data_IF_449405698298
#
_entry.id   IF_449405698298
#
_cell.length_a   1.000
_cell.length_b   1.000
_cell.length_c   1.000
_cell.angle_alpha   90.00
_cell.angle_beta   90.00
_cell.angle_gamma   90.00
#
_symmetry.space_group_name_H-M   'P 1'
#
loop_
_entity.id
_entity.type
_entity.pdbx_description
1 polymer ?
#
# COMPACT_ATOMS: atom_id res chain seq x y z
N UNK A 1 -41.03 29.23 5.69
CA UNK A 1 -40.07 28.85 4.91
C UNK A 1 -40.61 27.55 3.43
N UNK A 2 -40.85 28.19 2.05
CA UNK A 2 -40.96 27.74 1.18
C UNK A 2 -39.98 26.44 0.34
N UNK A 3 -40.88 25.26 0.61
CA UNK A 3 -40.20 23.94 0.33
C UNK A 3 -40.41 23.70 -1.21
N UNK A 4 -40.11 24.54 -1.75
CA UNK A 4 -40.92 24.73 -3.48
C UNK A 4 -40.00 24.01 -4.60
N UNK A 5 -38.83 23.48 -4.04
CA UNK A 5 -37.63 22.91 -5.03
C UNK A 5 -36.77 21.26 -3.98
N UNK A 6 -37.78 20.84 -4.03
CA UNK A 6 -37.45 19.50 -3.82
C UNK A 6 -37.96 18.63 -5.07
N UNK A 7 -37.10 17.82 -6.46
CA UNK A 7 -37.16 17.38 -7.62
C UNK A 7 -37.80 15.72 -6.89
N UNK A 8 -38.97 15.39 -7.62
CA UNK A 8 -39.33 14.10 -7.89
C UNK A 8 -38.99 13.56 -8.79
N UNK A 9 -37.39 13.40 -8.69
CA UNK A 9 -36.98 12.35 -9.48
C UNK A 9 -36.95 11.10 -9.15
N UNK A 10 -36.94 10.14 -9.63
CA UNK A 10 -36.72 8.52 -9.54
C UNK A 10 -35.71 8.24 -9.36
N UNK A 11 -35.08 8.26 -7.82
CA UNK A 11 -33.91 7.70 -7.37
C UNK A 11 -33.59 6.12 -7.83
N UNK A 12 -32.72 5.27 -8.52
CA UNK A 12 -32.94 4.38 -8.80
C UNK A 12 -31.42 3.76 -7.59
N UNK A 13 -32.03 3.29 -6.79
CA UNK A 13 -30.58 2.28 -5.69
C UNK A 13 -30.35 1.35 -5.90
N UNK A 14 -28.83 1.04 -6.59
CA UNK A 14 -28.06 0.00 -6.59
C UNK A 14 -27.35 -0.39 -5.38
N UNK A 15 -27.46 -1.92 -5.12
CA UNK A 15 -26.68 -2.34 -3.86
C UNK A 15 -25.44 -3.06 -5.10
N UNK A 16 -24.54 -2.80 -4.37
CA UNK A 16 -23.31 -3.27 -5.06
C UNK A 16 -23.07 -4.84 -5.08
N UNK A 17 -23.27 -5.24 -3.55
CA UNK A 17 -23.15 -6.67 -3.91
C UNK A 17 -23.81 -7.66 -4.40
N UNK A 18 -25.20 -6.98 -5.25
CA UNK A 18 -26.44 -7.63 -5.89
C UNK A 18 -26.29 -7.54 -7.25
N UNK A 19 -24.98 -6.45 -7.79
CA UNK A 19 -24.81 -6.16 -8.93
C UNK A 19 -24.30 -7.03 -9.40
N UNK A 20 -25.17 -8.05 -10.42
CA UNK A 20 -24.66 -8.90 -11.44
C UNK A 20 -24.10 -7.84 -12.19
N UNK A 21 -22.65 -8.47 -12.81
CA UNK A 21 -22.04 -8.11 -14.32
C UNK A 21 -21.95 -6.55 -14.13
N UNK A 22 -20.95 -6.53 -13.01
CA UNK A 22 -20.49 -4.78 -13.09
C UNK A 22 -19.20 -4.58 -14.09
N UNK A 23 -19.02 -5.45 -14.61
CA UNK A 23 -18.39 -5.53 -16.28
C UNK A 23 -18.90 -4.77 -17.11
N UNK A 24 -20.11 -4.81 -16.86
CA UNK A 24 -21.15 -4.21 -17.65
C UNK A 24 -21.05 -2.62 -18.16
N UNK A 25 -20.62 -2.33 -17.16
CA UNK A 25 -20.56 -0.80 -16.73
C UNK A 25 -19.52 -0.37 -18.08
N UNK A 26 -19.88 1.06 -18.77
CA UNK A 26 -19.23 1.23 -20.04
C UNK A 26 -18.13 2.11 -19.24
N UNK A 27 -17.05 2.53 -20.00
CA UNK A 27 -16.08 3.50 -19.20
C UNK A 27 -15.11 2.59 -17.91
N UNK A 28 -14.00 3.60 -17.43
CA UNK A 28 -13.37 3.04 -16.16
C UNK A 28 -14.40 2.31 -15.10
N UNK A 29 -15.35 3.28 -14.90
CA UNK A 29 -16.33 3.17 -13.44
C UNK A 29 -16.31 1.34 -13.71
N UNK A 30 -16.20 0.17 -14.12
CA UNK A 30 -16.55 -1.36 -14.14
C UNK A 30 -14.89 -1.46 -12.88
N UNK A 31 -13.84 -0.83 -13.73
CA UNK A 31 -12.65 -0.96 -11.99
C UNK A 31 -13.23 -0.61 -10.59
N UNK A 32 -13.64 0.53 -11.01
CA UNK A 32 -14.05 0.98 -9.28
C UNK A 32 -15.36 -0.01 -8.48
N UNK A 33 -16.19 -0.29 -9.45
CA UNK A 33 -17.09 -1.39 -9.02
C UNK A 33 -16.85 -2.67 -8.58
N UNK A 34 -15.51 -2.98 -9.73
CA UNK A 34 -15.29 -4.52 -9.45
C UNK A 34 -14.11 -4.34 -8.21
N UNK A 35 -13.26 -3.59 -7.85
CA UNK A 35 -12.80 -3.42 -6.84
C UNK A 35 -13.95 -3.45 -5.12
N UNK A 36 -14.49 -2.70 -5.38
CA UNK A 36 -15.47 -2.54 -4.28
C UNK A 36 -16.59 -3.69 -4.10
N UNK A 37 -16.73 -4.46 -5.00
CA UNK A 37 -16.81 -6.10 -4.52
C UNK A 37 -16.03 -6.68 -4.29
N UNK A 38 -14.82 -6.54 -3.40
CA UNK A 38 -13.60 -6.98 -3.00
C UNK A 38 -13.65 -6.34 -1.99
N UNK A 39 -14.20 -4.99 -1.60
CA UNK A 39 -14.23 -4.45 -0.53
C UNK A 39 -13.14 -5.03 0.96
N UNK A 40 -13.63 -6.10 1.46
CA UNK A 40 -13.74 -6.68 2.50
C UNK A 40 -12.46 -8.06 2.46
N UNK A 41 -11.76 -7.97 1.42
CA UNK A 41 -10.24 -9.04 1.32
C UNK A 41 -9.40 -8.02 -0.03
N UNK A 42 -8.32 -7.11 1.32
CA UNK A 42 -7.29 -6.89 0.79
C UNK A 42 -6.46 -6.93 -0.50
N UNK A 43 -6.03 -8.46 0.18
CA UNK A 43 -5.78 -9.51 -0.93
C UNK A 43 -6.22 -9.60 -2.25
N UNK A 44 -7.35 -10.09 -2.68
CA UNK A 44 -8.00 -9.62 -3.99
C UNK A 44 -7.85 -9.26 -4.50
N UNK A 45 -8.15 -7.67 -4.03
CA UNK A 45 -8.01 -6.41 -4.78
C UNK A 45 -6.79 -6.50 -5.44
N UNK A 46 -5.41 -6.10 -4.54
CA UNK A 46 -4.62 -6.62 -5.07
C UNK A 46 -4.25 -7.42 -6.33
N UNK A 47 -4.19 -8.45 -5.86
CA UNK A 47 -4.64 -10.09 -6.70
C UNK A 47 -5.36 -9.53 -8.12
N UNK A 48 -6.50 -8.48 -7.82
CA UNK A 48 -7.40 -7.96 -9.37
C UNK A 48 -6.19 -7.23 -9.91
N UNK A 49 -5.98 -6.12 -8.93
CA UNK A 49 -5.43 -4.84 -9.43
C UNK A 49 -4.16 -5.64 -10.86
N UNK A 50 -3.35 -6.25 -9.80
CA UNK A 50 -2.14 -7.44 -10.29
C UNK A 50 -2.04 -8.04 -11.49
N UNK A 51 -3.24 -8.94 -11.45
CA UNK A 51 -3.63 -9.83 -12.81
C UNK A 51 -4.54 -8.88 -13.75
N UNK A 52 -4.51 -7.70 -14.05
CA UNK A 52 -5.43 -7.04 -14.70
C UNK A 52 -4.72 -6.01 -15.59
N UNK A 53 -4.10 -5.84 -16.77
CA UNK A 53 -3.69 -5.08 -17.60
C UNK A 53 -4.23 -3.44 -17.82
N UNK A 54 -5.85 -3.71 -17.78
CA UNK A 54 -6.47 -2.61 -17.73
C UNK A 54 -6.14 -1.67 -16.65
N UNK A 55 -6.06 -1.66 -15.63
CA UNK A 55 -5.19 -0.89 -14.43
C UNK A 55 -4.07 -0.01 -14.28
N UNK A 56 -3.42 -0.18 -15.66
CA UNK A 56 -1.84 0.20 -15.97
C UNK A 56 -2.20 1.74 -16.63
N UNK A 57 -3.71 1.51 -17.07
CA UNK A 57 -4.14 3.10 -17.46
C UNK A 57 -5.14 3.67 -17.41
N UNK A 58 -5.19 3.93 -16.19
CA UNK A 58 -6.22 4.60 -15.41
C UNK A 58 -6.12 6.50 -15.62
N UNK A 59 -7.45 6.83 -15.79
CA UNK A 59 -7.72 8.24 -15.72
C UNK A 59 -7.28 8.73 -14.45
N UNK A 60 -7.22 10.01 -14.22
CA UNK A 60 -6.72 10.47 -12.68
C UNK A 60 -7.60 10.09 -12.04
N UNK A 61 -8.95 10.60 -11.74
CA UNK A 61 -10.16 10.52 -11.25
C UNK A 61 -10.77 8.64 -11.07
N UNK A 62 -10.57 8.31 -12.02
CA UNK A 62 -10.34 6.80 -11.38
C UNK A 62 -9.45 6.12 -10.89
N UNK A 63 -7.84 6.53 -10.92
CA UNK A 63 -6.74 6.22 -10.16
C UNK A 63 -6.69 6.55 -8.65
N UNK A 64 -7.40 7.92 -8.66
CA UNK A 64 -7.78 8.73 -7.20
C UNK A 64 -9.16 8.09 -5.96
N UNK A 65 -10.15 7.08 -6.84
CA UNK A 65 -11.12 6.68 -6.27
C UNK A 65 -10.45 5.46 -5.72
N UNK A 66 -9.95 4.59 -6.59
CA UNK A 66 -9.21 2.90 -6.26
C UNK A 66 -8.31 3.57 -4.84
N UNK A 67 -7.47 4.51 -4.90
CA UNK A 67 -6.04 5.00 -3.82
C UNK A 67 -6.66 4.87 -2.74
N UNK A 68 -8.34 5.77 -2.98
CA UNK A 68 -9.13 5.97 -1.64
C UNK A 68 -9.64 4.96 -1.38
N UNK A 69 -9.82 3.28 -2.03
CA UNK A 69 -10.62 2.43 -1.71
C UNK A 69 -9.60 1.32 -0.92
N UNK A 70 -8.48 1.94 -1.41
CA UNK A 70 -7.26 0.90 -0.85
C UNK A 70 -6.85 1.18 0.68
N UNK A 71 -7.27 2.56 1.10
CA UNK A 71 -7.12 2.98 2.27
C UNK A 71 -5.54 3.44 2.37
N UNK A 72 -4.84 3.76 1.21
CA UNK A 72 -3.54 3.92 1.44
C UNK A 72 -2.70 5.25 0.59
N UNK A 73 -2.26 6.28 2.15
CA UNK A 73 -2.20 7.68 1.29
C UNK A 73 -0.35 7.57 0.31
N UNK A 74 0.54 6.44 0.63
CA UNK A 74 1.52 5.89 -0.33
C UNK A 74 0.84 5.49 -1.80
N UNK A 75 -0.28 5.12 -1.91
CA UNK A 75 -0.73 4.78 -3.77
C UNK A 75 -1.00 6.03 -3.67
N UNK A 76 -1.93 6.69 -3.18
CA UNK A 76 -2.38 8.39 -3.84
C UNK A 76 -1.69 8.77 -4.11
N UNK A 77 -0.23 9.32 -3.08
CA UNK A 77 1.20 10.02 -3.69
C UNK A 77 1.74 9.27 -4.78
N UNK A 78 2.29 8.17 -4.79
CA UNK A 78 3.00 7.33 -6.02
C UNK A 78 1.70 8.02 -7.51
N UNK A 79 1.02 7.42 -7.26
CA UNK A 79 -0.30 7.98 -8.61
C UNK A 79 -0.13 9.47 -9.11
N UNK A 80 -0.68 10.48 -7.85
CA UNK A 80 -0.19 12.06 -7.85
C UNK A 80 1.63 12.03 -8.89
N UNK A 81 2.42 11.10 -8.11
CA UNK A 81 3.61 11.79 -9.02
C UNK A 81 3.32 11.12 -10.11
N UNK A 82 2.89 9.64 -10.95
CA UNK A 82 3.05 9.07 -12.08
C UNK A 82 2.17 10.13 -13.12
N UNK A 83 1.13 10.74 -12.31
CA UNK A 83 0.27 11.77 -13.50
C UNK A 83 0.77 12.83 -14.16
N UNK A 84 1.72 13.41 -12.62
CA UNK A 84 2.97 14.55 -13.04
C UNK A 84 3.91 14.88 -14.55
N UNK A 85 4.70 13.29 -14.12
CA UNK A 85 5.58 12.83 -15.12
C UNK A 85 4.99 12.70 -16.68
N UNK A 86 3.63 11.41 -16.15
CA UNK A 86 3.74 10.68 -17.46
C UNK A 86 2.60 10.99 -18.29
N UNK A 87 1.96 12.40 -18.24
CA UNK A 87 1.12 13.22 -18.69
C UNK A 87 -0.75 12.96 -19.24
N UNK A 88 -1.33 12.27 -17.68
CA UNK A 88 -2.24 12.12 -17.46
C UNK A 88 -3.19 10.91 -17.64
N UNK A 89 -1.79 9.56 -17.46
CA UNK A 89 -2.35 8.73 -16.95
C UNK A 89 -1.65 7.89 -15.99
N UNK A 90 -2.33 6.64 -15.11
CA UNK A 90 -1.25 6.27 -13.90
C UNK A 90 -1.54 4.34 -14.24
N UNK A 91 -0.50 4.45 -13.85
CA UNK A 91 -0.02 2.53 -13.80
C UNK A 91 -0.56 2.21 -12.31
N UNK A 92 -1.51 1.72 -12.17
CA UNK A 92 -1.66 0.84 -10.94
C UNK A 92 -1.13 -0.07 -10.48
N UNK A 93 -0.71 -0.88 -11.26
CA UNK A 93 -0.27 -2.20 -11.64
C UNK A 93 0.93 -2.02 -10.87
N UNK A 94 2.13 -0.85 -11.50
CA UNK A 94 3.52 -0.80 -11.25
C UNK A 94 3.53 0.31 -9.97
N UNK A 95 2.34 0.54 -9.57
CA UNK A 95 2.17 1.33 -7.77
C UNK A 95 2.54 0.33 -7.02
N UNK A 96 1.80 -0.30 -7.51
CA UNK A 96 1.46 -2.15 -6.52
C UNK A 96 2.75 -2.42 -6.67
N UNK A 97 3.44 -2.77 -7.55
CA UNK A 97 4.94 -3.52 -7.73
C UNK A 97 5.96 -2.91 -6.92
N UNK A 98 5.93 -1.44 -7.02
CA UNK A 98 7.21 -0.48 -6.55
C UNK A 98 6.60 -0.66 -4.89
N UNK A 99 5.77 -0.22 -4.46
CA UNK A 99 5.48 0.04 -3.05
C UNK A 99 5.94 -1.75 -2.37
N UNK A 100 5.59 -2.59 -2.90
CA UNK A 100 6.06 -4.28 -2.63
C UNK A 100 7.11 -4.30 -2.55
N UNK A 101 7.87 -3.69 -3.35
CA UNK A 101 9.45 -4.14 -3.59
C UNK A 101 10.16 -2.82 -2.37
N UNK A 102 9.39 -1.67 -2.39
CA UNK A 102 10.38 -0.85 -1.01
C UNK A 102 10.01 -1.55 0.17
N UNK A 103 8.75 -2.18 0.39
CA UNK A 103 8.15 -2.76 1.75
C UNK A 103 9.17 -4.34 1.88
N UNK A 104 9.53 -4.69 1.15
CA UNK A 104 10.54 -5.99 0.82
C UNK A 104 12.56 -5.48 1.60
N UNK A 105 12.50 -4.40 1.34
CA UNK A 105 13.89 -3.72 0.82
C UNK A 105 13.85 -3.16 2.19
N UNK A 106 13.19 -2.44 2.73
CA UNK A 106 12.51 -1.51 4.10
C UNK A 106 12.79 -2.78 5.12
N UNK A 107 11.94 -4.19 4.89
CA UNK A 107 11.86 -5.26 5.61
C UNK A 107 13.40 -5.71 5.98
N UNK A 108 13.86 -5.38 4.87
CA UNK A 108 14.96 -6.61 4.75
C UNK A 108 16.24 -5.90 5.53
N UNK A 109 16.08 -4.60 5.46
CA UNK A 109 16.97 -4.11 6.12
C UNK A 109 16.50 -3.75 7.65
N UNK A 110 15.11 -3.44 8.08
CA UNK A 110 15.13 -3.86 9.81
C UNK A 110 15.20 -5.22 10.42
N UNK A 111 14.74 -5.83 9.33
CA UNK A 111 15.56 -7.62 10.16
C UNK A 111 16.93 -7.68 10.41
N UNK A 112 17.64 -6.67 9.73
CA UNK A 112 18.93 -6.68 9.76
C UNK A 112 19.73 -6.00 10.49
N UNK A 113 19.29 -4.76 10.93
CA UNK A 113 19.10 -4.22 12.14
C UNK A 113 19.07 -4.81 13.96
N UNK A 114 17.81 -5.62 13.44
CA UNK A 114 16.82 -6.20 14.39
C UNK A 114 18.09 -7.52 15.00
N UNK A 115 18.11 -8.26 13.89
CA UNK A 115 18.97 -9.37 14.49
C UNK A 115 20.27 -8.94 14.76
N UNK A 116 20.74 -8.11 14.30
CA UNK A 116 22.61 -7.40 15.07
C UNK A 116 22.18 -7.12 16.49
N UNK A 117 20.99 -6.30 16.75
CA UNK A 117 20.83 -5.74 18.52
C UNK A 117 20.18 -6.83 18.91
N UNK A 118 19.14 -7.93 18.51
CA UNK A 118 19.50 -9.24 19.24
C UNK A 118 20.41 -10.01 19.51
N UNK A 119 21.24 -9.92 18.53
CA UNK A 119 22.60 -10.99 18.61
C UNK A 119 23.59 -10.35 19.67
N UNK A 120 23.74 -8.90 19.90
CA UNK A 120 24.41 -8.31 21.25
C UNK A 120 23.87 -9.03 22.42
N UNK A 121 22.50 -8.44 22.28
CA UNK A 121 21.92 -8.47 23.54
C UNK A 121 21.65 -9.96 24.07
N UNK A 122 21.87 -11.29 22.87
CA UNK A 122 21.75 -12.48 23.53
C UNK A 122 23.39 -13.13 23.89
N UNK A 123 24.19 -12.73 23.11
CA UNK A 123 25.38 -12.41 23.57
C UNK A 123 25.56 -11.62 24.84
N UNK A 124 25.29 -11.17 25.24
CA UNK A 124 25.13 -10.16 26.75
C UNK A 124 24.90 -10.93 28.25
N UNK A 125 23.26 -10.95 27.25
CA UNK A 125 22.63 -12.58 28.53
C UNK A 125 22.80 -13.56 28.92
N UNK A 126 23.40 -14.34 27.95
CA UNK A 126 23.43 -15.74 27.85
C UNK A 126 24.96 -16.30 28.07
N UNK A 127 26.41 -15.46 27.64
CA UNK A 127 27.35 -15.94 27.77
C UNK A 127 28.21 -14.48 28.61
N UNK A 128 27.51 -13.76 29.44
CA UNK A 128 27.84 -12.40 30.16
C UNK A 128 29.01 -12.10 29.60
N UNK A 129 29.18 -11.79 28.30
CA UNK A 129 29.88 -11.07 27.47
C UNK A 129 29.81 -9.48 27.70
N UNK A 130 30.43 -8.43 27.98
CA UNK A 130 30.41 -7.52 27.58
C UNK A 130 29.92 -6.76 26.32
N UNK A 131 29.51 -5.67 26.06
CA UNK A 131 29.13 -5.16 25.07
C UNK A 131 29.69 -4.81 23.91
N UNK A 132 31.07 -4.28 24.20
CA UNK A 132 32.18 -4.12 23.13
C UNK A 132 32.61 -5.58 22.57
N UNK A 133 32.70 -6.93 22.81
CA UNK A 133 33.24 -7.73 23.13
C UNK A 133 31.79 -8.57 22.52
N UNK A 134 30.79 -8.23 23.00
CA UNK A 134 29.39 -8.64 22.11
C UNK A 134 29.26 -8.41 20.31
N UNK A 135 29.81 -6.63 20.39
CA UNK A 135 29.63 -5.77 19.25
C UNK A 135 30.29 -6.57 18.25
N UNK A 136 31.69 -6.90 18.75
CA UNK A 136 32.80 -7.59 17.87
C UNK A 136 32.84 -9.14 17.44
N UNK A 137 32.00 -9.72 17.96
CA UNK A 137 31.33 -11.28 18.16
C UNK A 137 30.47 -11.10 16.58
N UNK A 138 29.87 -9.69 16.55
CA UNK A 138 28.28 -9.77 15.57
C UNK A 138 28.81 -8.48 14.42
N UNK A 139 30.33 -8.30 14.52
CA UNK A 139 30.83 -7.74 13.11
C UNK A 139 30.51 -5.84 13.13
N UNK A 140 29.82 -5.87 14.49
CA UNK A 140 29.85 -4.09 14.43
C UNK A 140 30.75 -3.21 15.32
N UNK A 141 30.45 -1.72 15.06
CA UNK A 141 30.98 -1.20 16.10
C UNK A 141 29.99 -0.94 17.57
N UNK A 142 30.50 -0.68 18.48
CA UNK A 142 29.60 -0.22 19.63
C UNK A 142 28.67 1.23 19.34
N UNK A 143 29.14 2.19 18.84
CA UNK A 143 28.89 3.07 17.78
C UNK A 143 27.54 2.66 16.99
N UNK A 144 28.04 1.81 16.14
CA UNK A 144 27.19 1.00 15.17
C UNK A 144 25.70 0.78 15.68
N UNK A 145 26.01 0.09 17.22
CA UNK A 145 25.03 -0.98 18.03
C UNK A 145 23.81 0.23 18.64
N UNK A 146 24.48 1.18 19.01
CA UNK A 146 23.77 2.64 19.82
C UNK A 146 23.35 3.24 18.55
N UNK A 147 23.98 3.60 17.66
CA UNK A 147 22.71 3.71 16.38
C UNK A 147 21.52 3.26 15.83
N UNK A 148 21.39 1.70 15.95
CA UNK A 148 20.41 0.84 15.43
C UNK A 148 19.91 0.77 17.06
N UNK A 149 20.12 1.00 18.07
CA UNK A 149 18.93 1.17 19.63
C UNK A 149 18.19 2.25 19.13
N UNK A 150 19.01 3.61 18.67
CA UNK A 150 18.21 5.07 18.75
C UNK A 150 17.38 4.85 17.48
N UNK A 151 17.14 3.99 16.62
CA UNK A 151 16.23 3.63 15.42
C UNK A 151 15.15 2.34 15.59
N UNK A 152 15.13 2.12 16.90
CA UNK A 152 14.69 0.82 17.23
C UNK A 152 12.92 2.06 18.13
#
# INVERSE_FOLDING_TARGET
MNLNYVQDYKLNLVNMYDLEHAESCEGQLKYVLKLLQLDQDKRAICEEISGNSEYRNLRPETGKVISVLLGSSKIEEYMKEQYDKEGGSADMCKALEDLEREAKQQGKVEGKIEGKIEGVNSLMQKLGVDMEKACELIGITAEEYSRMEALK
#
